data_IF_063869392946
#
_entry.id   IF_063869392946
#
_cell.length_a   1.000
_cell.length_b   1.000
_cell.length_c   1.000
_cell.angle_alpha   90.00
_cell.angle_beta   90.00
_cell.angle_gamma   90.00
#
_symmetry.space_group_name_H-M   'P 1'
#
loop_
_entity.id
_entity.type
_entity.pdbx_description
1 polymer ?
#
# COMPACT_ATOMS: atom_id res chain seq x y z
N UNK A 1 5.27 27.65 -25.72
CA UNK A 1 5.73 26.52 -26.54
C UNK A 1 6.96 26.16 -25.53
N UNK A 2 7.09 25.07 -24.25
CA UNK A 2 8.10 25.02 -23.40
C UNK A 2 7.76 23.49 -22.73
N UNK A 3 6.67 22.76 -22.96
CA UNK A 3 6.30 22.05 -22.43
C UNK A 3 5.76 20.66 -23.43
N UNK A 4 6.27 20.63 -24.77
CA UNK A 4 6.07 19.87 -25.21
C UNK A 4 7.52 18.96 -25.58
N UNK A 5 8.61 19.66 -25.11
CA UNK A 5 10.36 19.20 -25.26
C UNK A 5 10.63 18.24 -23.64
N UNK A 6 9.84 18.26 -23.34
CA UNK A 6 9.74 17.15 -21.88
C UNK A 6 9.06 15.80 -22.06
N UNK A 7 8.41 16.08 -23.30
CA UNK A 7 8.03 14.41 -23.72
C UNK A 7 9.05 13.86 -24.40
N UNK A 8 10.24 14.35 -25.15
CA UNK A 8 10.91 13.66 -25.83
C UNK A 8 12.30 13.39 -25.26
N UNK A 9 11.96 12.39 -24.20
CA UNK A 9 13.19 11.64 -23.09
C UNK A 9 13.23 10.38 -22.82
N UNK A 10 13.35 9.48 -23.95
CA UNK A 10 14.47 8.51 -23.69
C UNK A 10 14.10 7.75 -22.93
N UNK A 11 13.35 6.32 -22.97
CA UNK A 11 12.83 5.18 -22.94
C UNK A 11 12.24 4.51 -24.12
N UNK A 12 12.45 3.57 -24.65
CA UNK A 12 11.63 2.73 -25.71
C UNK A 12 10.91 1.94 -24.28
N UNK A 13 9.58 2.79 -24.57
CA UNK A 13 8.57 1.47 -23.55
C UNK A 13 7.76 2.05 -22.58
N UNK A 14 6.17 1.59 -22.90
CA UNK A 14 5.32 2.61 -22.07
C UNK A 14 4.89 4.00 -22.32
N UNK A 15 3.64 4.08 -23.81
CA UNK A 15 3.16 4.65 -24.61
C UNK A 15 2.14 5.60 -23.16
N UNK A 16 2.18 6.73 -23.62
CA UNK A 16 1.83 8.08 -22.77
C UNK A 16 0.17 7.67 -21.88
N UNK A 17 -0.56 6.18 -21.93
CA UNK A 17 -2.05 5.88 -21.64
C UNK A 17 -1.58 4.75 -20.62
N UNK A 18 -0.10 4.03 -21.28
CA UNK A 18 0.43 3.09 -20.26
C UNK A 18 0.86 4.08 -18.92
N UNK A 19 1.49 4.73 -18.83
CA UNK A 19 2.27 5.79 -18.16
C UNK A 19 1.21 6.58 -17.25
N UNK A 20 -0.19 7.15 -17.68
CA UNK A 20 -1.09 6.86 -16.90
C UNK A 20 -1.53 5.79 -15.74
N UNK A 21 -1.87 4.83 -16.39
CA UNK A 21 -2.90 3.71 -15.88
C UNK A 21 -1.70 3.15 -14.97
N UNK A 22 -0.24 3.38 -15.29
CA UNK A 22 0.62 2.47 -14.49
C UNK A 22 1.02 3.66 -13.04
N UNK A 23 0.80 4.85 -13.01
CA UNK A 23 0.86 5.62 -12.25
C UNK A 23 -0.60 5.33 -11.14
N UNK A 24 -1.79 5.71 -11.39
CA UNK A 24 -3.54 5.36 -11.08
C UNK A 24 -2.73 3.62 -10.40
N UNK A 25 -2.55 2.50 -10.71
CA UNK A 25 -2.36 1.54 -10.39
C UNK A 25 -1.58 1.48 -9.13
N UNK A 26 -0.05 2.27 -9.30
CA UNK A 26 0.99 2.47 -8.36
C UNK A 26 0.16 3.17 -6.70
N UNK A 27 -0.68 4.40 -7.31
CA UNK A 27 -1.52 4.92 -6.14
C UNK A 27 -2.76 4.32 -5.27
N UNK A 28 -3.13 3.42 -6.21
CA UNK A 28 -3.88 2.45 -5.33
C UNK A 28 -3.63 1.35 -4.86
N UNK A 29 -2.51 0.76 -5.07
CA UNK A 29 -1.58 0.08 -4.36
C UNK A 29 -0.58 0.46 -2.90
N UNK A 30 -0.63 1.83 -2.71
CA UNK A 30 0.36 2.17 -1.61
C UNK A 30 -1.01 2.48 -0.92
N UNK A 31 -2.57 2.92 -1.15
CA UNK A 31 -3.88 3.03 -0.83
C UNK A 31 -4.06 1.33 0.10
N UNK A 32 -3.59 0.50 -0.74
CA UNK A 32 -4.16 -0.94 -0.32
C UNK A 32 -3.21 -1.49 1.08
N UNK A 33 -1.79 -1.14 0.61
CA UNK A 33 -1.46 -1.37 1.54
C UNK A 33 -1.38 -0.90 2.91
N UNK A 34 -1.61 0.67 2.70
CA UNK A 34 -2.24 1.24 3.91
C UNK A 34 -3.36 0.72 4.98
N UNK A 35 -4.32 0.69 4.15
CA UNK A 35 -5.76 -0.12 4.75
C UNK A 35 -5.25 -1.32 4.99
N UNK A 36 -4.10 -2.53 4.79
CA UNK A 36 -3.93 -4.08 4.83
C UNK A 36 -3.20 -3.98 6.10
N UNK A 37 -2.12 -2.44 6.27
CA UNK A 37 -1.58 -2.10 7.51
C UNK A 37 -2.51 -1.72 8.87
N UNK A 38 -3.69 -1.37 8.66
CA UNK A 38 -4.49 -0.98 9.80
C UNK A 38 -4.95 -2.30 9.86
N UNK A 39 -5.66 -3.03 9.29
CA UNK A 39 -6.08 -4.18 9.38
C UNK A 39 -5.40 -5.25 10.07
N UNK A 40 -3.96 -5.37 9.82
CA UNK A 40 -3.23 -5.83 10.48
C UNK A 40 -2.91 -5.80 12.00
N UNK A 41 -3.06 -4.72 12.44
CA UNK A 41 -2.48 -4.29 13.31
C UNK A 41 -3.95 -4.27 14.13
N UNK A 42 -5.22 -3.96 13.53
CA UNK A 42 -6.18 -4.24 14.30
C UNK A 42 -6.88 -5.90 15.03
N UNK A 43 -6.41 -6.97 13.70
CA UNK A 43 -6.07 -7.90 14.06
C UNK A 43 -5.43 -8.87 15.09
N UNK A 44 -4.03 -8.21 15.47
CA UNK A 44 -2.65 -8.60 16.62
C UNK A 44 -3.66 -8.00 17.50
N UNK A 45 -4.47 -6.93 17.53
CA UNK A 45 -5.22 -6.38 18.99
C UNK A 45 -5.91 -7.22 19.63
N UNK A 46 -7.27 -7.18 18.51
CA UNK A 46 -8.55 -8.43 18.95
C UNK A 46 -7.36 -9.49 19.27
N UNK A 47 -6.38 -10.28 19.12
CA UNK A 47 -6.07 -11.73 18.76
C UNK A 47 -5.54 -11.55 20.17
N UNK A 48 -4.65 -10.61 20.83
CA UNK A 48 -4.34 -10.28 22.44
C UNK A 48 -5.30 -10.04 23.43
N UNK A 49 -6.48 -8.94 22.92
CA UNK A 49 -7.79 -9.29 23.53
C UNK A 49 -8.24 -10.34 24.37
N UNK A 50 -7.96 -11.24 23.46
CA UNK A 50 -8.61 -12.78 23.38
C UNK A 50 -7.28 -14.22 24.17
N UNK A 51 -6.31 -13.41 24.65
CA UNK A 51 -5.82 -14.52 25.30
C UNK A 51 -6.43 -14.67 26.49
N UNK A 52 -6.96 -15.34 26.68
CA UNK A 52 -6.97 -15.53 28.56
C UNK A 52 -5.44 -14.90 29.64
N UNK A 53 -5.54 -14.11 30.03
CA UNK A 53 -4.73 -13.50 30.91
C UNK A 53 -3.72 -14.90 31.54
N UNK A 54 -2.68 -14.82 31.20
CA UNK A 54 -1.33 -15.38 31.77
C UNK A 54 -1.45 -14.95 33.64
N UNK A 55 -2.24 -15.75 34.37
CA UNK A 55 -2.38 -15.06 35.60
C UNK A 55 -2.90 -15.92 36.31
N UNK A 56 -3.22 -17.22 35.87
CA UNK A 56 -3.91 -18.31 36.72
C UNK A 56 -3.18 -19.68 36.91
N UNK A 57 -1.78 -19.27 37.51
CA UNK A 57 -1.47 -20.85 38.23
C UNK A 57 -0.33 -20.11 39.28
N UNK A 58 -1.82 -19.47 40.73
CA UNK A 58 -0.63 -19.20 41.83
C UNK A 58 -1.64 -20.49 42.54
N UNK A 59 -0.27 -21.93 42.39
CA UNK A 59 -0.20 -23.08 43.59
C UNK A 59 1.47 -23.40 43.58
#
# INVERSE_FOLDING_TARGET
MRRADIDDGAKPGISGQESVELREARRRIKLLEQENEVLRRAAAYLSQAHLPGKGSTRS
#
